data_IF_662733599523
#
_entry.id   IF_662733599523
#
_cell.length_a   1.000
_cell.length_b   1.000
_cell.length_c   1.000
_cell.angle_alpha   90.00
_cell.angle_beta   90.00
_cell.angle_gamma   90.00
#
_symmetry.space_group_name_H-M   'P 1'
#
loop_
_entity.id
_entity.type
_entity.pdbx_description
1 polymer ?
#
# COMPACT_ATOMS: atom_id res chain seq x y z
N UNK A 1 24.00 -0.85 -5.36
CA UNK A 1 22.63 -1.49 -6.06
C UNK A 1 21.77 -0.70 -5.28
N UNK A 2 20.79 0.45 -6.37
CA UNK A 2 20.03 1.60 -6.83
C UNK A 2 18.94 1.04 -7.01
N UNK A 3 17.58 1.05 -5.60
CA UNK A 3 16.73 0.29 -5.58
C UNK A 3 15.30 1.50 -5.84
N UNK A 4 15.49 2.04 -6.78
CA UNK A 4 14.25 3.21 -6.88
C UNK A 4 12.98 2.20 -8.14
N UNK A 5 11.72 2.91 -7.26
CA UNK A 5 10.08 2.75 -7.66
C UNK A 5 10.34 3.35 -8.77
N UNK A 6 9.72 3.75 -10.25
CA UNK A 6 9.63 4.28 -11.37
C UNK A 6 8.47 5.19 -10.77
N UNK A 7 8.58 6.75 -11.04
CA UNK A 7 7.56 7.26 -10.71
C UNK A 7 6.05 7.05 -11.25
N UNK A 8 6.01 6.35 -12.38
CA UNK A 8 4.67 5.87 -12.52
C UNK A 8 4.25 4.74 -11.91
N UNK A 9 4.67 4.31 -11.24
CA UNK A 9 4.70 2.90 -10.07
C UNK A 9 4.11 3.32 -8.76
N UNK A 10 4.62 4.84 -8.78
CA UNK A 10 4.12 5.31 -7.40
C UNK A 10 2.91 6.29 -7.08
N UNK A 11 3.15 7.02 -8.68
CA UNK A 11 1.87 7.72 -8.83
C UNK A 11 0.43 6.53 -8.76
N UNK A 12 0.77 5.38 -9.54
CA UNK A 12 -0.14 4.06 -9.43
C UNK A 12 -0.68 3.63 -8.56
N UNK A 13 -0.14 3.29 -7.62
CA UNK A 13 0.04 3.03 -5.74
C UNK A 13 -1.00 4.18 -5.58
N UNK A 14 -0.70 5.29 -5.61
CA UNK A 14 -0.95 6.93 -4.76
C UNK A 14 -2.27 6.76 -5.09
N UNK A 15 -3.16 6.51 -6.91
CA UNK A 15 -4.07 6.74 -7.34
C UNK A 15 -5.29 5.23 -6.73
N UNK A 16 -4.73 3.94 -6.36
CA UNK A 16 -5.06 3.09 -6.14
C UNK A 16 -5.29 3.53 -4.19
N UNK A 17 -4.46 3.91 -3.41
CA UNK A 17 -5.29 4.63 -1.76
C UNK A 17 -5.94 5.40 -2.00
N UNK A 18 -5.66 6.14 -3.42
CA UNK A 18 -6.78 7.03 -2.72
C UNK A 18 -8.57 6.87 -3.40
N UNK A 19 -8.30 6.21 -4.32
CA UNK A 19 -9.55 5.13 -5.06
C UNK A 19 -10.11 4.18 -3.50
N UNK A 20 -9.32 3.67 -2.78
CA UNK A 20 -9.81 3.07 -1.47
C UNK A 20 -10.52 3.87 -0.73
N UNK A 21 -9.43 4.97 -0.14
CA UNK A 21 -10.30 5.90 0.77
C UNK A 21 -11.51 6.56 0.25
N UNK A 22 -11.81 6.84 -1.01
CA UNK A 22 -12.84 7.60 -1.41
C UNK A 22 -14.21 6.66 -1.44
N UNK A 23 -13.65 5.67 -1.07
CA UNK A 23 -14.86 4.78 -0.97
C UNK A 23 -14.73 3.17 0.25
N UNK A 24 -14.33 3.29 1.67
CA UNK A 24 -13.70 2.34 2.12
C UNK A 24 -14.82 1.60 2.48
N UNK A 25 -15.96 1.86 2.60
CA UNK A 25 -16.92 0.45 2.88
C UNK A 25 -17.73 0.13 1.85
N UNK A 26 -16.92 -0.56 0.95
CA UNK A 26 -17.17 -1.07 -0.19
C UNK A 26 -16.14 -1.89 -1.17
N UNK A 27 -15.33 -2.26 -0.79
CA UNK A 27 -13.37 -2.67 -1.07
C UNK A 27 -13.97 -4.03 -1.05
N UNK A 28 -13.43 -4.70 -2.08
CA UNK A 28 -13.44 -6.20 -2.64
C UNK A 28 -11.66 -6.91 -2.00
N UNK A 29 -12.08 -7.70 -1.54
CA UNK A 29 -10.46 -7.99 -1.19
C UNK A 29 -9.44 -8.62 -1.46
N UNK A 30 -10.15 -8.96 -3.61
CA UNK A 30 -8.44 -9.26 -4.05
C UNK A 30 -7.89 -7.52 -4.49
N UNK A 31 -8.72 -6.52 -4.33
CA UNK A 31 -8.20 -4.96 -4.43
C UNK A 31 -7.30 -4.55 -3.16
N UNK A 32 -7.51 -5.00 -1.96
CA UNK A 32 -6.62 -4.49 -1.16
C UNK A 32 -5.63 -5.43 -0.60
N UNK A 33 -5.64 -6.78 -1.00
CA UNK A 33 -4.38 -7.98 -1.40
C UNK A 33 -3.63 -7.14 -2.07
N UNK A 34 -4.22 -6.75 -4.02
CA UNK A 34 -3.12 -6.32 -4.75
C UNK A 34 -2.70 -5.08 -4.62
N UNK A 35 -3.15 -4.19 -3.28
CA UNK A 35 -2.80 -3.24 -2.88
C UNK A 35 -1.76 -3.08 -2.12
N UNK A 36 -1.80 -3.85 -1.25
CA UNK A 36 -1.21 -4.13 -0.04
C UNK A 36 0.20 -5.09 -0.66
N UNK A 37 0.36 -6.16 -1.77
CA UNK A 37 1.63 -6.25 -2.22
C UNK A 37 2.28 -5.34 -2.63
N UNK A 38 1.65 -4.49 -3.34
CA UNK A 38 2.39 -3.03 -4.53
C UNK A 38 2.93 -2.28 -3.39
N UNK A 39 2.19 -2.27 -1.86
CA UNK A 39 2.96 -1.30 -1.24
C UNK A 39 4.01 -2.19 -0.17
N UNK A 40 3.80 -3.06 -0.12
CA UNK A 40 5.19 -4.24 0.75
C UNK A 40 6.29 -3.95 -0.34
N UNK A 41 6.12 -4.18 -1.93
CA UNK A 41 7.15 -3.91 -2.48
C UNK A 41 7.74 -2.18 -2.63
N UNK A 42 7.09 -1.36 -1.71
CA UNK A 42 7.39 -0.04 -1.92
C UNK A 42 8.22 0.39 -0.43
N UNK A 43 7.97 -0.94 0.67
CA UNK A 43 8.95 -0.35 2.04
C UNK A 43 10.18 -0.49 1.96
N UNK A 44 11.01 -1.08 1.09
CA UNK A 44 12.16 -0.49 1.31
C UNK A 44 12.47 0.69 0.75
N UNK A 45 11.86 1.66 0.20
CA UNK A 45 12.24 2.99 -0.19
C UNK A 45 11.35 3.53 0.34
N UNK A 46 10.92 3.79 1.27
CA UNK A 46 10.04 4.65 2.19
C UNK A 46 9.90 4.26 3.72
N UNK A 47 9.85 5.70 4.63
CA UNK A 47 10.32 5.20 5.60
C UNK A 47 9.81 5.95 6.84
N UNK A 48 8.82 5.84 7.83
CA UNK A 48 9.10 4.26 8.59
C UNK A 48 8.11 3.53 8.00
N UNK A 49 8.14 3.12 6.70
CA UNK A 49 7.16 1.99 6.20
C UNK A 49 6.69 0.85 6.74
N UNK A 50 7.49 -0.20 7.46
CA UNK A 50 7.30 -1.11 7.96
C UNK A 50 6.15 -1.20 8.93
N UNK A 51 6.12 0.30 10.02
CA UNK A 51 4.82 0.34 10.74
C UNK A 51 3.83 1.01 10.38
N UNK A 52 3.73 1.20 8.95
CA UNK A 52 2.42 1.25 8.20
C UNK A 52 1.53 0.18 7.47
N UNK A 53 2.01 -0.96 8.10
CA UNK A 53 1.88 -2.51 7.26
C UNK A 53 1.45 -3.24 7.71
N UNK A 54 0.93 -3.28 8.77
CA UNK A 54 0.18 -4.56 10.02
C UNK A 54 -0.77 -4.97 9.86
N UNK A 55 -2.27 -3.53 9.59
CA UNK A 55 -3.39 -4.16 9.12
C UNK A 55 -3.55 -4.40 8.35
N UNK A 56 -3.22 -3.76 7.34
CA UNK A 56 -3.43 -4.55 5.71
C UNK A 56 -2.41 -5.69 5.76
N UNK A 57 -1.65 -6.01 6.08
CA UNK A 57 -0.98 -7.69 6.37
C UNK A 57 -1.71 -8.75 7.06
N UNK A 58 -2.58 -8.04 8.10
CA UNK A 58 -3.22 -8.90 9.23
C UNK A 58 -4.92 -9.05 8.20
N UNK A 59 -5.03 -8.09 7.55
CA UNK A 59 -6.75 -8.20 6.49
C UNK A 59 -6.25 -9.31 5.51
N UNK A 60 -5.15 -8.69 4.61
CA UNK A 60 -4.62 -9.67 3.59
C UNK A 60 -4.40 -11.57 4.33
N UNK A 61 -4.23 -11.43 5.50
CA UNK A 61 -3.95 -13.17 6.06
C UNK A 61 -5.10 -12.96 6.40
N UNK A 62 -6.15 -12.88 6.92
CA UNK A 62 -7.15 -13.33 7.28
C UNK A 62 -8.08 -13.98 6.33
N UNK A 63 -8.65 -12.82 5.31
CA UNK A 63 -8.78 -13.14 4.17
C UNK A 63 -8.30 -14.50 3.05
N UNK A 64 -7.48 -14.44 3.31
CA UNK A 64 -6.92 -16.05 2.93
C UNK A 64 -6.98 -17.24 3.56
N UNK A 65 -7.32 -16.90 5.10
CA UNK A 65 -7.55 -18.01 6.11
C UNK A 65 -8.87 -18.23 6.45
N UNK A 66 -9.72 -17.53 6.12
CA UNK A 66 -11.35 -17.75 5.84
C UNK A 66 -12.37 -18.44 4.81
N UNK A 67 -11.67 -18.46 3.92
CA UNK A 67 -12.06 -18.87 2.40
C UNK A 67 -12.92 -18.08 2.06
N UNK A 68 -13.07 -16.44 2.21
CA UNK A 68 -13.98 -15.37 2.16
C UNK A 68 -13.84 -14.73 0.80
N UNK A 69 -15.32 -15.32 0.19
CA UNK A 69 -15.44 -14.45 -1.21
C UNK A 69 -14.66 -13.27 -1.11
N UNK A 70 -13.80 -12.93 -2.37
CA UNK A 70 -12.62 -11.99 -2.99
C UNK A 70 -13.11 -11.05 -3.33
N UNK A 71 -14.49 -10.86 -3.60
CA UNK A 71 -15.51 -10.28 -5.01
C UNK A 71 -16.50 -9.69 -4.06
N UNK A 72 -16.81 -10.43 -2.92
CA UNK A 72 -18.00 -9.59 -2.41
C UNK A 72 -17.03 -8.70 -1.27
N UNK A 73 -18.05 -7.22 -1.55
CA UNK A 73 -17.83 -6.36 -1.03
C UNK A 73 -17.83 -6.02 0.39
N UNK A 74 -16.66 -5.10 1.36
CA UNK A 74 -16.84 -4.92 2.63
C UNK A 74 -15.94 -3.64 2.98
N UNK A 75 -16.78 -3.26 4.22
CA UNK A 75 -15.75 -2.36 4.91
C UNK A 75 -14.19 -2.74 5.36
N UNK A 76 -13.70 -1.80 4.96
CA UNK A 76 -11.85 -2.09 5.52
C UNK A 76 -11.82 -1.35 6.97
N UNK A 77 -11.00 -1.94 7.66
CA UNK A 77 -11.06 -1.85 9.15
C UNK A 77 -10.36 -0.09 9.61
N UNK A 78 -10.46 0.46 10.21
CA UNK A 78 -9.82 2.10 11.10
C UNK A 78 -8.57 1.58 10.65
N UNK A 79 -7.66 0.72 11.43
CA UNK A 79 -6.46 0.62 11.08
C UNK A 79 -5.71 0.39 9.92
N UNK A 80 -6.45 -0.32 9.08
CA UNK A 80 -5.95 0.04 7.62
C UNK A 80 -6.15 0.82 6.92
N UNK A 81 -7.06 1.67 6.85
CA UNK A 81 -7.45 2.90 6.93
C UNK A 81 -6.35 3.90 7.45
N UNK A 82 -5.63 4.15 8.56
CA UNK A 82 -5.07 4.49 9.00
C UNK A 82 -3.82 4.35 7.78
N UNK A 83 -3.28 2.97 7.75
CA UNK A 83 -2.12 2.67 7.21
C UNK A 83 -2.60 3.44 5.73
N UNK A 84 -3.43 3.51 5.34
CA UNK A 84 -3.29 3.71 3.72
C UNK A 84 -3.66 5.45 3.38
N UNK A 85 -4.15 6.32 4.76
CA UNK A 85 -4.33 7.63 4.65
C UNK A 85 -2.68 7.52 4.78
N UNK A 86 -1.40 7.24 6.23
CA UNK A 86 -0.50 7.68 5.97
C UNK A 86 0.52 7.33 4.88
N UNK A 87 0.25 6.20 3.98
CA UNK A 87 0.92 6.07 2.60
C UNK A 87 0.92 7.28 1.81
N UNK A 88 -0.75 7.12 1.30
CA UNK A 88 -0.99 8.65 0.66
C UNK A 88 -0.51 9.60 1.04
N UNK A 89 -0.18 9.99 1.77
CA UNK A 89 0.66 11.20 2.10
C UNK A 89 2.19 11.32 2.62
N UNK A 90 2.76 10.33 2.20
CA UNK A 90 4.34 9.81 2.77
C UNK A 90 4.82 8.72 1.77
N UNK A 91 4.21 8.34 0.95
CA UNK A 91 4.61 7.54 -0.49
C UNK A 91 5.41 8.76 -1.12
N UNK A 92 5.86 9.85 -1.37
CA UNK A 92 6.43 11.09 -1.66
C UNK A 92 7.80 11.08 -1.07
N UNK A 93 7.63 10.84 0.18
CA UNK A 93 9.15 11.04 1.19
C UNK A 93 9.51 9.46 1.34
N UNK A 94 10.39 10.07 0.66
CA UNK A 94 11.64 8.87 0.08
C UNK A 94 12.54 8.84 1.60
N UNK A 95 12.95 7.68 1.26
CA UNK A 95 13.85 7.18 2.42
C UNK A 95 15.00 7.80 2.64
N UNK A 96 15.47 8.94 1.81
CA UNK A 96 17.05 9.31 2.21
C UNK A 96 18.77 7.97 1.38
N UNK A 97 18.04 6.82 1.15
CA UNK A 97 18.62 6.16 1.18
C UNK A 97 19.51 6.21 -1.04
N UNK A 98 20.08 7.53 -0.54
CA UNK A 98 20.85 7.77 -2.36
C UNK A 98 21.89 7.02 -2.21
N UNK A 99 22.26 6.24 -3.43
CA UNK A 99 23.49 6.16 -3.80
C UNK A 99 23.23 6.52 -5.16
N UNK A 100 23.96 7.92 -5.57
CA UNK A 100 24.11 8.57 -6.79
C UNK A 100 24.84 7.08 -7.72
N UNK A 101 24.71 7.54 -9.02
CA UNK A 101 24.92 8.73 -10.04
C UNK A 101 23.98 8.07 -11.76
N UNK A 102 23.74 9.00 -12.58
CA UNK A 102 24.09 9.98 -12.54
C UNK A 102 22.76 10.96 -13.92
N UNK A 103 22.26 12.27 -13.83
CA UNK A 103 21.53 12.99 -15.10
C UNK A 103 21.94 12.50 -16.26
N UNK A 104 20.83 11.55 -16.99
CA UNK A 104 20.57 11.53 -18.44
C UNK A 104 19.58 11.86 -19.01
#
# INVERSE_FOLDING_TARGET
MTAALPLKKLRDIRRSIKQVLDKPNRQRPRVIHSLTMRIQAATFVVFPARLYTRHLLYYKNHTVKTDADWDTPRALDPGSLQELSWWYHNLQKWNGRSILVKDT
#
